data_IF_947671719426
#
_entry.id   IF_947671719426
#
_cell.length_a   1.000
_cell.length_b   1.000
_cell.length_c   1.000
_cell.angle_alpha   90.00
_cell.angle_beta   90.00
_cell.angle_gamma   90.00
#
_symmetry.space_group_name_H-M   'P 1'
#
loop_
_entity.id
_entity.type
_entity.pdbx_description
1 polymer ?
#
# COMPACT_ATOMS: atom_id res chain seq x y z
N UNK A 1 8.20 19.24 -47.16
CA UNK A 1 8.77 18.83 -45.55
C UNK A 1 7.65 19.62 -44.92
N UNK A 2 6.92 18.20 -44.37
CA UNK A 2 6.02 18.43 -42.78
C UNK A 2 6.60 18.29 -41.91
N UNK A 3 6.77 19.03 -40.41
CA UNK A 3 6.99 18.97 -39.48
C UNK A 3 6.20 17.67 -38.86
N UNK A 4 7.48 17.01 -38.27
CA UNK A 4 6.90 15.88 -37.66
C UNK A 4 5.56 16.24 -36.70
N UNK A 5 5.03 15.18 -36.56
CA UNK A 5 4.13 15.28 -35.41
C UNK A 5 4.22 15.67 -34.15
N UNK A 6 3.74 16.46 -33.57
CA UNK A 6 3.75 16.99 -31.99
C UNK A 6 2.61 15.63 -31.32
N UNK A 7 3.74 14.48 -30.86
CA UNK A 7 3.60 13.63 -29.77
C UNK A 7 3.97 14.43 -28.57
N UNK A 8 3.43 15.15 -27.88
CA UNK A 8 3.23 15.21 -27.15
C UNK A 8 2.35 14.24 -26.28
N UNK A 9 2.74 13.30 -25.73
CA UNK A 9 1.76 12.04 -24.75
C UNK A 9 1.78 13.09 -23.57
N UNK A 10 0.37 13.80 -23.53
CA UNK A 10 0.00 14.07 -22.38
C UNK A 10 0.14 13.26 -21.10
N UNK A 11 1.39 13.04 -20.23
CA UNK A 11 1.63 12.49 -18.97
C UNK A 11 0.13 13.12 -18.06
N UNK A 12 -0.85 12.08 -18.33
CA UNK A 12 -1.58 12.39 -17.30
C UNK A 12 -1.23 12.17 -15.83
N UNK A 13 -0.43 12.76 -15.06
CA UNK A 13 -0.80 13.23 -13.66
C UNK A 13 -1.96 12.91 -13.00
N UNK A 14 -2.47 11.64 -13.22
CA UNK A 14 -3.80 11.14 -12.98
C UNK A 14 -3.59 9.56 -12.21
N UNK A 15 -3.02 9.41 -11.13
CA UNK A 15 -3.14 8.88 -9.98
C UNK A 15 -1.71 9.09 -9.00
N UNK A 16 -1.55 9.94 -8.63
CA UNK A 16 -0.90 9.61 -6.79
C UNK A 16 -2.23 8.91 -5.81
N UNK A 17 -2.30 7.88 -6.46
CA UNK A 17 -2.86 6.68 -5.71
C UNK A 17 -1.45 6.08 -5.07
N UNK A 18 -0.77 7.30 -4.77
CA UNK A 18 0.00 6.71 -3.38
C UNK A 18 -0.68 5.59 -2.65
N UNK A 19 -0.19 3.96 -2.57
CA UNK A 19 -1.49 3.63 -2.04
C UNK A 19 -1.46 3.79 -0.75
N UNK A 20 -2.12 4.90 -0.06
CA UNK A 20 -2.60 5.27 1.12
C UNK A 20 -2.89 3.85 1.82
N UNK A 21 -1.50 3.67 2.65
CA UNK A 21 -0.98 2.31 3.55
C UNK A 21 -1.83 3.50 4.47
N UNK A 22 -2.50 4.05 5.18
CA UNK A 22 -3.04 4.92 5.79
C UNK A 22 -3.99 3.50 6.98
N UNK A 23 -3.71 2.61 6.97
CA UNK A 23 -4.10 1.64 7.85
C UNK A 23 -2.43 1.28 8.73
N UNK A 24 -1.49 1.46 8.10
CA UNK A 24 0.15 1.53 8.74
C UNK A 24 0.83 2.68 9.47
N UNK A 25 0.09 3.52 9.27
CA UNK A 25 -0.32 4.86 10.16
C UNK A 25 -1.47 4.54 11.32
N UNK A 26 -2.17 3.77 11.52
CA UNK A 26 -2.81 3.64 12.80
C UNK A 26 -4.22 4.43 12.39
N UNK A 27 -4.50 4.83 11.88
CA UNK A 27 -5.39 5.62 11.71
C UNK A 27 -6.71 5.83 10.40
N UNK A 28 -6.27 4.99 9.42
CA UNK A 28 -6.90 4.59 8.66
C UNK A 28 -8.12 3.51 9.28
N UNK A 29 -9.64 3.73 9.24
CA UNK A 29 -10.28 2.59 9.28
C UNK A 29 -10.69 1.36 7.97
N UNK A 30 -9.98 0.73 7.84
CA UNK A 30 -10.26 -0.36 7.00
C UNK A 30 -11.73 -0.71 6.41
N UNK A 31 -12.28 -0.70 6.98
CA UNK A 31 -14.09 -0.76 6.78
C UNK A 31 -14.55 0.05 6.20
N UNK A 32 -13.56 1.87 6.12
CA UNK A 32 -13.99 2.17 5.27
C UNK A 32 -14.21 2.41 3.70
N UNK A 33 -12.86 2.06 3.77
CA UNK A 33 -12.03 1.64 1.99
C UNK A 33 -12.71 0.74 1.69
N UNK A 34 -12.74 -0.54 2.35
CA UNK A 34 -12.74 -2.06 1.81
C UNK A 34 -13.89 -2.86 2.18
N UNK A 35 -14.36 -3.80 1.38
CA UNK A 35 -15.38 -4.73 1.82
C UNK A 35 -14.01 -6.25 2.54
N UNK A 36 -14.22 -6.14 4.04
CA UNK A 36 -13.22 -6.89 4.38
C UNK A 36 -14.34 -8.61 4.45
N UNK A 37 -13.54 -9.84 4.39
CA UNK A 37 -13.54 -11.05 4.17
C UNK A 37 -12.75 -11.87 4.82
N UNK A 38 -12.71 -12.41 5.89
CA UNK A 38 -11.89 -13.41 6.64
C UNK A 38 -11.82 -15.04 6.09
N UNK A 39 -10.68 -15.34 5.29
CA UNK A 39 -10.32 -16.12 4.48
C UNK A 39 -10.37 -17.37 5.49
N UNK A 40 -10.18 -18.52 4.92
CA UNK A 40 -9.42 -19.58 5.57
C UNK A 40 -8.09 -19.37 5.60
N UNK A 41 -7.78 -19.93 7.47
CA UNK A 41 -6.36 -19.76 6.78
C UNK A 41 -5.38 -21.16 6.39
N UNK A 42 -6.21 -21.90 6.60
CA UNK A 42 -5.52 -23.27 6.18
C UNK A 42 -5.51 -23.50 5.15
N UNK A 43 -6.26 -23.10 4.22
CA UNK A 43 -6.72 -22.68 2.87
C UNK A 43 -5.18 -21.86 2.25
N UNK A 44 -5.33 -20.67 2.94
CA UNK A 44 -4.41 -20.02 3.11
C UNK A 44 -2.93 -20.15 3.46
N UNK A 45 -2.18 -21.67 4.04
CA UNK A 45 -1.13 -21.95 4.38
C UNK A 45 -0.64 -21.20 5.49
N UNK A 46 -1.46 -20.41 6.21
CA UNK A 46 -0.82 -19.49 7.30
C UNK A 46 -1.22 -19.84 8.65
N UNK A 47 -0.36 -20.43 9.23
CA UNK A 47 -0.02 -20.71 10.66
C UNK A 47 -0.04 -19.95 11.87
N UNK A 48 -0.76 -20.29 12.98
CA UNK A 48 -1.02 -18.85 13.61
C UNK A 48 -1.29 -17.76 13.36
N UNK A 49 -2.55 -17.77 12.39
CA UNK A 49 -3.02 -16.23 11.95
C UNK A 49 -3.84 -16.09 11.07
N UNK A 50 -4.75 -15.03 11.45
CA UNK A 50 -5.51 -15.00 10.07
C UNK A 50 -5.26 -14.66 8.49
N UNK A 51 -6.29 -14.20 7.63
CA UNK A 51 -6.37 -13.97 6.43
C UNK A 51 -7.54 -13.07 6.45
N UNK A 52 -7.51 -11.49 5.75
CA UNK A 52 -8.51 -10.89 5.42
C UNK A 52 -8.48 -10.34 4.00
N UNK A 53 -8.84 -10.61 3.24
CA UNK A 53 -9.43 -10.08 1.84
C UNK A 53 -9.72 -8.59 1.58
N UNK A 54 -9.26 -7.62 1.67
CA UNK A 54 -9.63 -6.17 1.17
C UNK A 54 -10.19 -6.18 -0.34
N UNK A 55 -11.54 -6.09 -0.88
CA UNK A 55 -11.85 -5.17 -1.83
C UNK A 55 -12.59 -3.85 -1.73
N UNK A 56 -11.83 -2.72 -2.22
CA UNK A 56 -11.60 -1.65 -2.30
C UNK A 56 -13.52 -1.12 -2.98
N UNK A 57 -14.10 -0.79 -1.99
CA UNK A 57 -15.16 -0.27 -2.52
C UNK A 57 -15.69 0.61 -3.31
N UNK A 58 -14.77 1.71 -3.65
CA UNK A 58 -14.45 2.30 -4.99
C UNK A 58 -13.44 1.34 -5.79
N UNK A 59 -13.93 1.82 -6.66
CA UNK A 59 -12.77 0.83 -8.16
C UNK A 59 -11.28 1.92 -8.11
N UNK A 60 -10.33 0.87 -8.09
CA UNK A 60 -9.21 2.33 -8.47
C UNK A 60 -8.09 1.14 -9.28
N UNK A 61 -7.08 1.71 -10.30
CA UNK A 61 -6.06 1.46 -11.08
C UNK A 61 -5.33 0.20 -9.95
N UNK A 62 -4.74 1.37 -8.62
CA UNK A 62 -3.99 1.24 -8.00
C UNK A 62 -4.14 -0.09 -7.26
N UNK A 63 -4.63 -0.92 -6.86
CA UNK A 63 -5.52 -2.77 -6.42
C UNK A 63 -6.28 -2.34 -6.79
N UNK A 64 -6.65 -3.95 -7.04
CA UNK A 64 -8.25 -4.61 -7.37
C UNK A 64 -8.20 -5.44 -5.93
N UNK A 65 -7.00 -6.07 -4.95
CA UNK A 65 -7.13 -7.07 -3.60
C UNK A 65 -6.33 -6.64 -3.24
N UNK A 66 -6.44 -6.37 -1.63
CA UNK A 66 -5.35 -6.78 -0.88
C UNK A 66 -5.67 -7.77 0.06
N UNK A 67 -4.68 -8.54 0.89
CA UNK A 67 -4.71 -9.59 1.31
C UNK A 67 -3.80 -9.10 2.72
N UNK A 68 -4.04 -9.52 3.82
CA UNK A 68 -3.97 -8.91 4.99
C UNK A 68 -3.70 -10.22 5.89
N UNK A 69 -2.27 -10.24 6.54
CA UNK A 69 -1.71 -11.34 7.04
C UNK A 69 -1.40 -11.22 8.38
N UNK A 70 -2.57 -11.51 9.52
CA UNK A 70 -2.32 -10.97 10.81
C UNK A 70 -1.99 -12.20 11.80
N UNK A 71 -1.24 -11.93 12.92
CA UNK A 71 -0.88 -12.80 14.09
C UNK A 71 -2.08 -12.84 14.97
N UNK A 72 -2.05 -14.11 15.40
CA UNK A 72 -3.55 -14.11 15.69
C UNK A 72 -3.14 -13.82 17.21
N UNK A 73 -2.27 -13.51 17.61
CA UNK A 73 -1.98 -13.55 19.36
C UNK A 73 -1.48 -12.09 19.37
N UNK A 74 -0.98 -11.33 18.78
CA UNK A 74 -0.96 -9.76 18.79
C UNK A 74 -1.92 -8.87 17.92
N UNK A 75 -2.32 -9.12 16.91
CA UNK A 75 -3.37 -8.70 15.93
C UNK A 75 -2.51 -7.83 15.01
N UNK A 76 -0.88 -7.71 15.07
CA UNK A 76 -0.39 -7.53 14.19
C UNK A 76 -0.54 -7.84 12.73
N UNK A 77 0.15 -6.97 11.76
CA UNK A 77 0.10 -7.34 9.99
C UNK A 77 1.62 -7.78 9.79
N UNK A 78 1.52 -9.11 9.71
CA UNK A 78 2.85 -9.73 9.30
C UNK A 78 3.13 -9.76 8.02
N UNK A 79 2.37 -9.67 7.32
CA UNK A 79 2.32 -9.48 5.23
C UNK A 79 1.11 -8.91 4.68
N UNK A 80 1.72 -7.93 3.88
CA UNK A 80 0.53 -7.51 2.67
C UNK A 80 0.48 -7.94 0.96
N UNK A 81 0.01 -8.31 0.76
CA UNK A 81 0.07 -8.83 -0.84
C UNK A 81 -1.16 -7.87 -1.47
N UNK A 82 -0.99 -6.64 -2.40
CA UNK A 82 -1.58 -6.07 -3.24
C UNK A 82 -1.12 -6.97 -4.54
N UNK A 83 -3.11 -6.89 -5.35
CA UNK A 83 -3.23 -7.34 -6.83
C UNK A 83 -3.66 -5.75 -7.09
N UNK A 84 -2.91 -5.61 -8.37
CA UNK A 84 -3.58 -4.26 -9.22
C UNK A 84 -4.43 -4.60 -9.97
N UNK A 85 -4.96 -3.83 -10.97
CA UNK A 85 -6.14 -4.44 -12.22
C UNK A 85 -5.31 -4.63 -13.18
N UNK A 86 -4.00 -4.03 -13.34
CA UNK A 86 -3.20 -5.02 -14.38
C UNK A 86 -2.40 -6.59 -14.09
N UNK A 87 -2.72 -6.50 -12.45
CA UNK A 87 -2.78 -8.27 -11.73
C UNK A 87 -1.32 -8.01 -11.48
N UNK A 88 -0.19 -7.15 -11.52
CA UNK A 88 1.00 -7.11 -10.88
C UNK A 88 0.43 -7.59 -8.93
N UNK A 89 1.36 -7.88 -8.75
CA UNK A 89 2.03 -8.87 -7.37
C UNK A 89 2.97 -8.02 -6.51
N UNK A 90 2.27 -7.27 -5.67
CA UNK A 90 3.56 -6.38 -4.50
C UNK A 90 3.39 -7.28 -3.59
N UNK A 91 4.59 -7.51 -2.78
CA UNK A 91 4.36 -8.23 -1.75
C UNK A 91 5.40 -7.53 -0.53
N UNK A 92 4.11 -7.39 0.56
CA UNK A 92 5.30 -6.54 1.75
C UNK A 92 5.32 -7.33 3.01
N UNK A 93 6.78 -8.13 3.95
CA UNK A 93 6.60 -9.00 4.83
C UNK A 93 7.18 -7.84 6.15
N UNK A 94 6.66 -7.71 6.94
CA UNK A 94 6.83 -7.01 8.38
C UNK A 94 7.50 -7.88 9.37
N UNK A 95 9.13 -7.90 8.94
CA UNK A 95 9.84 -8.55 9.92
C UNK A 95 10.00 -7.49 11.41
N UNK A 96 10.15 -8.50 12.37
CA UNK A 96 10.69 -7.88 13.70
C UNK A 96 9.93 -6.63 14.28
N UNK A 97 8.44 -6.38 14.09
CA UNK A 97 8.11 -5.23 14.02
C UNK A 97 8.31 -4.83 15.91
N UNK A 98 8.31 -3.31 16.00
CA UNK A 98 9.20 -2.95 17.38
C UNK A 98 7.45 -2.03 17.34
N UNK A 99 6.68 -2.31 18.87
CA UNK A 99 5.93 -1.65 19.16
C UNK A 99 5.74 -0.63 20.02
N UNK A 100 5.26 0.28 20.28
CA UNK A 100 4.93 1.58 21.33
C UNK A 100 6.79 2.04 21.47
N UNK A 101 7.30 2.29 20.34
CA UNK A 101 8.36 2.79 20.71
C UNK A 101 8.57 4.27 20.33
N UNK A 102 9.52 5.18 21.62
CA UNK A 102 9.54 6.58 21.04
C UNK A 102 10.49 6.77 19.96
N UNK A 103 10.02 7.35 18.81
CA UNK A 103 10.32 7.59 17.46
C UNK A 103 11.16 9.41 17.39
N UNK A 104 12.33 9.59 17.49
CA UNK A 104 12.55 11.18 17.52
C UNK A 104 11.81 12.08 16.01
N UNK A 105 11.76 13.06 16.56
CA UNK A 105 10.60 13.67 15.28
C UNK A 105 11.32 13.92 14.20
N UNK A 106 12.87 13.84 14.60
CA UNK A 106 13.45 14.32 13.30
C UNK A 106 13.73 13.23 12.11
N UNK A 107 12.99 12.21 12.47
CA UNK A 107 12.95 10.64 11.72
C UNK A 107 11.82 11.22 10.22
N UNK A 108 11.22 11.57 10.79
CA UNK A 108 9.87 12.42 9.86
C UNK A 108 10.47 13.86 9.10
N UNK A 109 11.37 14.15 9.06
CA UNK A 109 12.14 15.60 8.29
C UNK A 109 13.10 14.75 7.77
N UNK A 110 12.59 15.18 5.72
CA UNK A 110 13.67 14.99 4.91
C UNK A 110 13.84 16.42 4.39
N UNK A 111 15.26 16.23 4.39
CA UNK A 111 16.55 17.29 4.00
C UNK A 111 17.09 16.96 2.64
N UNK A 112 16.61 16.96 1.73
CA UNK A 112 17.01 16.50 -0.19
C UNK A 112 18.66 17.26 -0.01
N UNK A 113 19.83 15.52 -0.46
CA UNK A 113 21.00 16.18 -1.24
C UNK A 113 21.17 17.54 -1.26
N UNK A 114 22.52 18.04 -1.65
CA UNK A 114 22.83 18.85 -2.44
C UNK A 114 22.51 18.42 -3.94
N UNK A 115 22.60 19.62 -4.50
CA UNK A 115 21.62 19.39 -5.93
C UNK A 115 20.61 18.65 -6.40
N UNK A 116 19.79 18.08 -5.50
CA UNK A 116 18.74 17.41 -5.34
C UNK A 116 17.98 18.50 -5.97
N UNK A 117 17.37 17.73 -7.50
CA UNK A 117 15.76 18.59 -7.99
C UNK A 117 14.66 18.69 -7.14
N UNK A 118 13.89 19.64 -6.75
CA UNK A 118 12.63 19.61 -6.19
C UNK A 118 11.74 19.97 -7.01
N UNK A 119 10.68 18.62 -7.55
CA UNK A 119 9.95 19.18 -8.08
C UNK A 119 8.63 19.18 -7.41
N UNK A 120 8.06 20.71 -7.55
CA UNK A 120 6.40 20.72 -6.97
C UNK A 120 5.31 20.58 -8.09
N UNK A 121 4.09 19.80 -8.12
CA UNK A 121 3.19 19.77 -8.63
C UNK A 121 2.55 21.21 -8.38
#
# INVERSE_FOLDING_TARGET
DRPPPDISHRWSSGSSDVFKIAFLTGTGKLKDSFKLTKLDAKQMRVEGGYVLLGEPKEATPAYEKVFLYIDANTYQVRRVILLDAQRNRNRFDFLNPEVNVKIPANEFVFTPPKGTQVIRP
#
